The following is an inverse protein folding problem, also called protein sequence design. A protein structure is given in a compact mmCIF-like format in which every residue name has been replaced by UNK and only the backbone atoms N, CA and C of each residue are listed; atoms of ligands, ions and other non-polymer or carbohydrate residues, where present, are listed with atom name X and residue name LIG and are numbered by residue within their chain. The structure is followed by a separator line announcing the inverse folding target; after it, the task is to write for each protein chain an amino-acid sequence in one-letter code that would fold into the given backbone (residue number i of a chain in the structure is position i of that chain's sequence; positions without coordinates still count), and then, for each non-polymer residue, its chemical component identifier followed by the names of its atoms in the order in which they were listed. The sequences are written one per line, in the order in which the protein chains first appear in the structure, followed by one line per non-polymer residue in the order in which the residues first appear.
data_IF_984907316082
#
_entry.id   IF_984907316082
#
_cell.length_a   1.000
_cell.length_b   1.000
_cell.length_c   1.000
_cell.angle_alpha   90.00
_cell.angle_beta   90.00
_cell.angle_gamma   90.00
#
_symmetry.space_group_name_H-M   'P 1'
#
loop_
_entity.id
_entity.type
_entity.pdbx_description
1 polymer ?
#
# COMPACT_ATOMS: atom_id res chain seq x y z
N UNK A 1 5.16 -20.50 14.06
CA UNK A 1 4.71 -19.22 15.07
C UNK A 1 5.91 -18.22 15.49
N UNK A 2 7.05 -17.22 15.66
CA UNK A 2 7.90 -16.87 16.52
C UNK A 2 6.95 -15.73 17.52
N UNK A 3 7.48 -15.99 18.53
CA UNK A 3 6.25 -15.07 19.59
C UNK A 3 7.30 -13.92 19.31
N UNK A 4 7.25 -12.38 18.70
CA UNK A 4 7.31 -11.20 18.95
C UNK A 4 7.49 -11.05 20.60
N UNK A 5 8.93 -10.86 20.82
CA UNK A 5 9.55 -11.16 22.43
C UNK A 5 9.09 -9.53 22.38
N UNK A 6 8.54 -9.06 23.40
CA UNK A 6 8.24 -7.42 24.14
C UNK A 6 9.74 -6.94 24.74
N UNK A 7 10.19 -5.96 24.26
CA UNK A 7 11.61 -5.51 24.88
C UNK A 7 11.68 -5.22 26.31
N UNK A 8 12.29 -5.75 27.52
CA UNK A 8 11.83 -5.09 28.75
C UNK A 8 12.55 -4.03 28.68
N UNK A 9 12.81 -3.13 29.87
CA UNK A 9 13.26 -1.81 30.11
C UNK A 9 12.64 -0.52 29.56
N UNK A 10 11.00 -1.01 29.30
CA UNK A 10 10.47 0.18 28.88
C UNK A 10 9.56 1.02 29.83
N UNK A 11 9.80 2.38 29.44
CA UNK A 11 8.71 3.30 30.45
C UNK A 11 7.33 2.80 30.71
N UNK A 12 6.71 2.99 31.74
CA UNK A 12 5.55 2.77 32.00
C UNK A 12 4.16 3.63 31.33
N UNK A 13 4.97 4.70 30.78
CA UNK A 13 4.11 5.32 29.97
C UNK A 13 3.99 4.88 28.18
N UNK A 14 4.78 4.54 28.15
CA UNK A 14 4.89 3.03 26.67
C UNK A 14 4.29 1.86 26.65
N UNK A 15 2.95 1.95 25.46
CA UNK A 15 2.26 0.73 24.95
C UNK A 15 2.53 -0.04 24.15
N UNK A 16 2.62 -1.18 24.14
CA UNK A 16 2.76 -2.23 23.03
C UNK A 16 1.44 -2.51 22.27
N UNK A 17 1.61 -2.53 21.17
CA UNK A 17 0.53 -3.01 20.51
C UNK A 17 0.85 -3.90 19.74
N UNK A 18 0.09 -5.09 19.28
CA UNK A 18 0.80 -6.40 18.26
C UNK A 18 0.05 -5.80 16.81
N UNK A 19 0.67 -5.78 15.94
CA UNK A 19 0.53 -5.80 14.18
C UNK A 19 0.93 -6.42 13.36
N UNK A 20 -0.92 -7.05 13.29
CA UNK A 20 -0.70 -8.04 11.98
C UNK A 20 -1.10 -7.68 10.60
N UNK A 21 -0.35 -7.42 9.77
CA UNK A 21 0.05 -7.17 8.59
C UNK A 21 -2.15 -7.04 8.17
N UNK A 22 -2.64 -8.54 7.93
CA UNK A 22 -3.73 -8.57 7.19
C UNK A 22 -4.86 -8.31 7.86
N UNK A 23 -5.24 -7.62 9.03
CA UNK A 23 -6.03 -7.65 9.95
C UNK A 23 -5.60 -5.67 9.99
N UNK A 24 -5.02 -4.97 9.59
CA UNK A 24 -4.61 -3.12 9.79
C UNK A 24 -5.84 -3.00 9.04
N UNK A 25 -6.80 -3.70 7.95
CA UNK A 25 -7.98 -3.23 7.52
C UNK A 25 -9.14 -3.00 8.37
N UNK A 26 -9.26 -3.88 9.38
CA UNK A 26 -10.05 -4.36 10.10
C UNK A 26 -10.43 -3.91 11.38
N UNK A 27 -9.05 -3.08 11.96
CA UNK A 27 -9.01 -2.06 13.64
C UNK A 27 -8.75 -0.55 12.86
N UNK A 28 -7.98 -0.26 14.21
CA UNK A 28 -8.28 1.53 14.07
C UNK A 28 -7.70 2.35 13.31
N UNK A 29 -6.66 1.35 12.53
CA UNK A 29 -5.44 1.93 11.91
C UNK A 29 -5.94 2.19 10.24
N UNK A 30 -7.17 1.34 9.82
CA UNK A 30 -7.93 1.60 8.62
C UNK A 30 -8.30 2.46 7.86
N UNK A 31 -9.63 2.81 9.21
CA UNK A 31 -10.15 3.73 9.38
C UNK A 31 -9.68 4.99 9.15
N UNK A 32 -8.49 4.88 10.19
CA UNK A 32 -7.52 6.34 10.58
C UNK A 32 -6.77 6.70 8.75
N UNK A 33 -6.31 5.94 8.08
CA UNK A 33 -5.69 6.16 7.17
C UNK A 33 -6.68 6.28 5.75
N UNK A 34 -7.36 5.37 5.65
CA UNK A 34 -8.31 5.48 4.36
C UNK A 34 -9.35 6.98 4.53
N UNK A 35 -9.66 7.74 5.71
CA UNK A 35 -10.09 8.79 6.02
C UNK A 35 -9.47 9.96 5.57
N UNK A 36 -7.75 9.73 6.00
CA UNK A 36 -6.76 10.88 5.71
C UNK A 36 -6.78 10.82 4.60
N UNK A 37 -5.91 9.73 3.47
CA UNK A 37 -6.06 9.44 2.29
C UNK A 37 -6.61 10.66 1.04
N UNK A 38 -7.61 11.01 0.79
CA UNK A 38 -8.19 11.44 0.11
C UNK A 38 -8.18 13.22 0.15
N UNK A 39 -8.20 13.35 1.72
CA UNK A 39 -7.56 14.78 2.07
C UNK A 39 -6.05 15.14 1.60
N UNK A 40 -5.16 14.07 2.04
CA UNK A 40 -3.84 14.25 1.39
C UNK A 40 -3.39 14.21 0.31
N UNK A 41 -3.90 13.62 -0.78
CA UNK A 41 -3.93 14.02 -1.95
C UNK A 41 -4.30 14.80 -2.47
N UNK A 42 -5.68 15.44 -2.37
CA UNK A 42 -6.42 16.56 -2.51
C UNK A 42 -5.10 18.17 -2.65
N UNK A 43 -4.54 17.76 -1.05
CA UNK A 43 -3.28 18.46 -0.25
C UNK A 43 -2.04 18.36 -1.30
N UNK A 44 -1.83 17.72 -1.73
CA UNK A 44 0.18 17.16 -2.39
C UNK A 44 0.84 16.81 -1.36
N UNK A 45 0.75 16.31 0.06
CA UNK A 45 1.12 15.85 1.01
C UNK A 45 1.30 14.62 0.95
N UNK A 46 0.42 13.85 0.54
CA UNK A 46 0.55 12.17 -0.55
C UNK A 46 0.51 12.32 -2.07
N UNK A 47 1.76 11.90 -2.42
CA UNK A 47 1.72 11.82 -4.10
C UNK A 47 1.58 10.26 -4.73
N UNK A 48 0.39 10.27 -5.57
CA UNK A 48 0.37 8.65 -6.27
C UNK A 48 1.65 8.80 -7.14
N UNK A 49 2.59 7.89 -6.25
CA UNK A 49 3.84 7.30 -6.78
C UNK A 49 3.91 5.93 -6.72
N UNK A 50 4.72 5.15 -7.68
CA UNK A 50 5.71 5.16 -8.84
C UNK A 50 4.74 6.27 -9.84
N UNK A 51 4.77 7.00 -10.64
CA UNK A 51 4.57 7.21 -11.88
C UNK A 51 3.62 6.20 -12.96
N UNK A 52 2.62 6.86 -13.31
CA UNK A 52 1.95 5.44 -14.12
C UNK A 52 1.93 5.73 -15.40
N UNK A 53 1.65 4.84 -16.03
CA UNK A 53 2.23 4.44 -17.32
C UNK A 53 1.00 3.19 -17.85
N UNK A 54 0.13 4.12 -18.60
CA UNK A 54 -1.25 3.07 -19.55
C UNK A 54 -0.38 2.13 -20.34
N UNK A 55 -1.14 0.93 -20.27
CA UNK A 55 -0.12 -0.31 -21.07
C UNK A 55 -1.20 -0.49 -22.12
N UNK A 56 -2.43 -0.28 -21.74
CA UNK A 56 -3.57 -0.63 -22.50
C UNK A 56 -5.10 -0.60 -22.10
N UNK A 57 -5.88 -0.98 -22.48
CA UNK A 57 -7.11 -0.92 -22.57
C UNK A 57 -8.21 -2.29 -22.21
N UNK A 58 -8.60 -2.69 -21.27
CA UNK A 58 -9.86 -3.78 -21.25
C UNK A 58 -8.74 -5.24 -20.97
N UNK A 59 -9.51 -5.81 -20.60
CA UNK A 59 -8.69 -6.97 -19.71
C UNK A 59 -8.05 -8.01 -20.71
N UNK A 60 -7.68 -7.76 -21.61
CA UNK A 60 -6.89 -8.70 -23.17
C UNK A 60 -5.85 -7.63 -22.73
N UNK A 61 -5.26 -6.55 -22.22
CA UNK A 61 -4.24 -5.85 -22.08
C UNK A 61 -3.53 -6.68 -20.92
N UNK A 62 -4.09 -7.27 -19.68
CA UNK A 62 -3.85 -7.41 -18.48
C UNK A 62 -2.34 -8.58 -18.95
N UNK A 63 -2.79 -9.12 -19.37
CA UNK A 63 -1.38 -10.65 -20.18
C UNK A 63 0.14 -9.45 -20.32
N UNK A 64 -0.39 -8.23 -21.73
CA UNK A 64 0.88 -7.94 -21.57
C UNK A 64 1.62 -6.94 -20.51
N UNK A 65 0.84 -6.04 -19.30
CA UNK A 65 0.90 -5.57 -18.42
C UNK A 65 1.85 -6.90 -17.56
N UNK A 66 1.34 -7.89 -17.47
CA UNK A 66 2.27 -8.64 -16.29
C UNK A 66 3.50 -9.42 -16.86
N UNK A 67 3.66 -9.57 -18.54
CA UNK A 67 4.93 -9.60 -19.03
C UNK A 67 5.93 -8.25 -18.95
N UNK A 68 5.38 -7.19 -18.82
CA UNK A 68 6.42 -5.96 -18.97
C UNK A 68 6.98 -6.08 -17.90
N UNK A 69 5.81 -6.32 -16.62
CA UNK A 69 6.20 -6.24 -15.03
C UNK A 69 7.21 -7.32 -14.49
N UNK A 70 7.16 -8.35 -15.50
CA UNK A 70 8.08 -9.41 -15.17
C UNK A 70 9.67 -9.39 -15.99
N UNK A 71 9.79 -8.55 -16.57
CA UNK A 71 11.43 -7.98 -17.36
C UNK A 71 11.92 -6.89 -16.39
N UNK A 72 11.17 -6.39 -15.89
CA UNK A 72 11.23 -5.62 -14.79
C UNK A 72 10.96 -3.89 -15.67
N UNK A 73 10.43 -2.96 -13.84
CA UNK A 73 10.81 -1.93 -14.51
C UNK A 73 10.91 -0.82 -13.81
N UNK A 74 11.16 0.37 -14.26
CA UNK A 74 12.47 1.78 -13.33
C UNK A 74 10.97 2.14 -12.94
N UNK A 75 10.58 1.58 -11.51
CA UNK A 75 9.61 2.15 -10.44
C UNK A 75 8.69 3.03 -11.16
N UNK A 76 7.71 2.00 -11.93
CA UNK A 76 6.49 2.50 -13.17
C UNK A 76 5.99 1.76 -12.64
N UNK A 77 4.56 2.48 -12.30
CA UNK A 77 3.33 2.08 -12.05
C UNK A 77 2.70 1.38 -13.52
N UNK A 78 2.36 0.30 -13.74
CA UNK A 78 1.80 -0.15 -14.91
C UNK A 78 0.28 -0.27 -15.18
N UNK A 79 -0.41 0.31 -15.94
CA UNK A 79 -2.12 0.73 -14.92
C UNK A 79 -2.71 -0.34 -16.86
N UNK A 80 -3.69 -0.92 -16.57
CA UNK A 80 -5.01 -1.06 -17.56
C UNK A 80 -5.97 -0.60 -17.10
N UNK A 81 -6.21 0.92 -18.16
CA UNK A 81 -7.76 1.42 -17.91
C UNK A 81 -9.09 0.19 -18.72
N UNK A 82 -9.89 0.29 -17.75
CA UNK A 82 -11.51 -0.58 -18.02
C UNK A 82 -11.80 0.65 -18.78
N UNK A 83 -13.01 -0.13 -19.64
CA UNK A 83 -13.73 0.72 -20.45
C UNK A 83 -15.42 1.15 -19.68
#
# INVERSE_FOLDING_TARGET
MASSQVPGGLSEDVTISFCWSTHIKDDAVGPAIFGWITEALAKGVLRCKPDPEVVGRGLGAVQQAMERMERGVSATKLVVEIP
#
